data_IF_363612292793
#
_entry.id   IF_363612292793
#
_cell.length_a   1.000
_cell.length_b   1.000
_cell.length_c   1.000
_cell.angle_alpha   90.00
_cell.angle_beta   90.00
_cell.angle_gamma   90.00
#
_symmetry.space_group_name_H-M   'P 1'
#
loop_
_entity.id
_entity.type
_entity.pdbx_description
1 polymer ?
#
# COMPACT_ATOMS: atom_id res chain seq x y z
N UNK A 1 20.57 15.71 4.26
CA UNK A 1 19.88 16.77 4.75
C UNK A 1 18.27 16.63 5.04
N UNK A 2 17.56 15.92 5.92
CA UNK A 2 16.08 15.18 6.18
C UNK A 2 15.47 16.27 6.64
N UNK A 3 13.86 15.98 6.78
CA UNK A 3 13.28 16.77 7.71
C UNK A 3 13.91 16.59 8.80
N UNK A 4 13.87 15.49 9.14
CA UNK A 4 14.54 15.17 10.59
C UNK A 4 15.77 16.19 11.10
N UNK A 5 16.53 16.29 10.15
CA UNK A 5 17.65 16.65 10.32
C UNK A 5 17.13 18.65 10.62
N UNK A 6 16.14 19.00 9.86
CA UNK A 6 15.47 20.22 10.41
C UNK A 6 15.09 20.62 11.13
N UNK A 7 14.09 19.41 11.83
CA UNK A 7 13.45 19.96 12.87
C UNK A 7 14.26 19.72 14.09
N UNK A 8 15.58 18.60 13.36
CA UNK A 8 16.02 18.47 15.12
C UNK A 8 17.04 19.76 15.07
N UNK A 9 17.07 20.58 14.51
CA UNK A 9 17.76 21.63 14.07
C UNK A 9 16.91 22.83 15.45
N UNK A 10 15.86 23.03 15.13
CA UNK A 10 15.02 23.61 15.89
C UNK A 10 14.28 23.29 17.48
N UNK A 11 15.05 21.58 17.51
CA UNK A 11 14.65 21.33 19.12
C UNK A 11 13.23 21.01 18.75
N UNK A 12 12.71 20.55 17.60
CA UNK A 12 11.30 20.34 17.69
C UNK A 12 11.00 18.90 17.58
N UNK A 13 10.16 17.95 18.18
CA UNK A 13 10.01 16.29 17.69
C UNK A 13 9.40 15.97 16.32
N UNK A 14 10.31 15.07 16.08
CA UNK A 14 9.69 14.25 14.84
C UNK A 14 8.71 13.06 15.58
N UNK A 15 7.70 13.36 14.28
CA UNK A 15 6.76 11.73 14.58
C UNK A 15 6.87 11.56 12.76
N UNK A 16 7.03 10.26 12.67
CA UNK A 16 6.61 9.94 11.22
C UNK A 16 5.36 9.24 11.07
N UNK A 17 4.15 9.50 10.33
CA UNK A 17 3.50 8.96 9.74
C UNK A 17 3.60 8.31 8.64
N UNK A 18 3.36 6.39 8.72
CA UNK A 18 3.80 5.66 8.18
C UNK A 18 2.27 4.65 8.05
N UNK A 19 2.11 4.99 6.39
CA UNK A 19 1.02 5.15 5.69
C UNK A 19 0.11 3.26 5.45
N UNK A 20 1.09 2.72 5.59
CA UNK A 20 0.87 0.93 5.61
C UNK A 20 0.68 0.58 6.67
N UNK A 21 0.69 -0.67 7.16
CA UNK A 21 0.41 -1.47 7.91
C UNK A 21 1.59 -2.14 8.97
N UNK A 22 1.51 -2.62 10.21
CA UNK A 22 2.72 -2.76 11.36
C UNK A 22 3.51 -4.04 10.44
N UNK A 23 3.09 -4.97 9.94
CA UNK A 23 3.62 -6.12 9.45
C UNK A 23 4.56 -5.40 8.61
N UNK A 24 4.48 -4.55 7.53
CA UNK A 24 5.43 -4.33 6.54
C UNK A 24 6.26 -3.16 6.98
N UNK A 25 5.83 -2.32 8.28
CA UNK A 25 7.05 -1.46 8.57
C UNK A 25 8.01 -2.06 9.58
N UNK A 26 7.69 -3.70 10.18
CA UNK A 26 8.41 -4.71 11.14
C UNK A 26 9.18 -5.10 9.71
N UNK A 27 8.92 -5.52 8.60
CA UNK A 27 9.18 -5.79 7.36
C UNK A 27 10.39 -4.92 7.15
N UNK A 28 10.57 -3.62 6.94
CA UNK A 28 11.45 -3.27 6.86
C UNK A 28 12.59 -2.64 7.76
N UNK A 29 12.05 -2.90 9.01
CA UNK A 29 12.80 -2.90 10.10
C UNK A 29 14.05 -4.09 9.94
N UNK A 30 13.38 -5.43 9.62
CA UNK A 30 14.11 -6.51 9.89
C UNK A 30 15.08 -6.70 9.26
N UNK A 31 14.90 -5.89 8.01
CA UNK A 31 15.95 -5.76 6.74
C UNK A 31 16.99 -5.21 6.87
N UNK A 32 16.78 -3.93 7.25
CA UNK A 32 17.33 -3.11 7.56
C UNK A 32 18.41 -3.91 8.65
N UNK A 33 18.08 -4.28 10.11
CA UNK A 33 18.51 -5.18 10.87
C UNK A 33 19.80 -5.59 10.30
N UNK A 34 19.52 -6.43 9.58
CA UNK A 34 19.98 -7.40 8.82
C UNK A 34 21.41 -7.36 7.86
N UNK A 35 20.99 -6.02 7.00
CA UNK A 35 21.99 -5.38 6.28
C UNK A 35 23.49 -4.39 7.20
N UNK A 36 22.72 -3.94 8.36
CA UNK A 36 23.25 -2.97 9.14
C UNK A 36 24.21 -3.68 10.40
N UNK A 37 23.88 -5.08 10.83
CA UNK A 37 24.21 -5.69 11.89
C UNK A 37 24.86 -6.84 11.62
N UNK A 38 23.83 -7.67 10.42
CA UNK A 38 24.73 -8.87 9.94
C UNK A 38 24.90 -9.02 8.68
N UNK A 39 25.31 -7.49 8.12
CA UNK A 39 25.69 -7.59 6.66
C UNK A 39 25.75 -8.62 5.63
N UNK A 40 24.14 -8.73 5.68
CA UNK A 40 23.86 -9.60 5.02
C UNK A 40 22.84 -8.59 3.51
N UNK A 41 22.79 -9.17 2.39
CA UNK A 41 22.27 -8.58 1.56
C UNK A 41 21.24 -8.97 1.23
N UNK A 42 20.17 -8.31 1.41
CA UNK A 42 18.32 -8.67 1.15
C UNK A 42 18.58 -9.30 -0.43
N UNK A 43 18.88 -8.76 -1.58
CA UNK A 43 18.73 -9.44 -2.46
C UNK A 43 18.91 -11.48 -2.72
N UNK A 44 19.92 -11.43 -1.63
CA UNK A 44 20.48 -12.55 -1.56
C UNK A 44 19.97 -13.78 -0.83
N UNK A 45 19.35 -13.20 0.04
CA UNK A 45 18.68 -13.80 1.28
C UNK A 45 17.18 -14.06 0.43
N UNK A 46 16.62 -13.31 -0.27
CA UNK A 46 15.45 -13.60 -1.18
C UNK A 46 15.71 -14.36 -2.30
N UNK A 47 16.94 -14.60 -2.64
CA UNK A 47 16.94 -15.49 -4.02
C UNK A 47 17.31 -16.80 -3.21
N UNK A 48 18.18 -17.20 -1.74
CA UNK A 48 18.58 -18.34 -1.37
C UNK A 48 17.20 -18.90 -0.19
N UNK A 49 16.92 -18.08 0.63
CA UNK A 49 16.25 -18.52 1.73
C UNK A 49 14.30 -18.94 0.93
N UNK A 50 13.82 -20.11 0.99
CA UNK A 50 12.37 -20.74 0.40
C UNK A 50 11.70 -20.19 1.36
N UNK A 51 12.06 -19.84 2.91
CA UNK A 51 10.95 -19.50 3.78
C UNK A 51 11.82 -18.34 4.78
N UNK A 52 11.24 -17.17 4.39
CA UNK A 52 12.08 -15.84 5.42
C UNK A 52 10.94 -15.90 6.90
N UNK A 53 12.01 -16.04 7.64
CA UNK A 53 11.29 -15.63 9.45
C UNK A 53 11.37 -14.21 9.53
N UNK A 54 10.53 -13.57 9.49
CA UNK A 54 10.42 -11.87 9.78
C UNK A 54 9.04 -11.62 10.95
N UNK A 55 10.03 -11.07 12.18
CA UNK A 55 9.35 -11.12 13.62
C UNK A 55 7.75 -10.35 13.11
N UNK A 56 7.62 -9.37 12.28
CA UNK A 56 6.15 -8.82 12.44
C UNK A 56 5.58 -10.18 11.78
N UNK A 57 5.41 -10.91 11.07
CA UNK A 57 4.95 -12.02 9.90
C UNK A 57 4.70 -12.98 10.84
N UNK A 58 3.32 -13.54 11.13
CA UNK A 58 2.55 -14.33 12.01
C UNK A 58 3.65 -15.93 11.04
N UNK A 59 3.24 -15.99 10.18
CA UNK A 59 3.72 -17.04 8.99
C UNK A 59 5.09 -16.62 8.18
N UNK A 60 5.65 -17.63 8.60
CA UNK A 60 7.08 -18.09 7.45
C UNK A 60 6.42 -17.54 6.03
N UNK A 61 6.90 -16.38 5.15
CA UNK A 61 6.68 -16.29 3.43
C UNK A 61 7.46 -16.53 2.66
N UNK A 62 7.17 -17.15 1.79
CA UNK A 62 8.16 -17.42 0.57
C UNK A 62 8.38 -15.80 -0.33
N UNK A 63 10.26 -16.09 -0.81
CA UNK A 63 10.47 -14.97 -0.86
C UNK A 63 9.73 -13.84 -2.31
N UNK A 64 8.90 -14.83 -3.22
CA UNK A 64 7.91 -14.77 -4.43
C UNK A 64 6.84 -13.92 -3.87
N UNK A 65 6.46 -13.97 -2.56
CA UNK A 65 5.23 -12.85 -1.84
C UNK A 65 5.64 -11.33 -1.20
N UNK A 66 7.00 -11.28 -1.45
CA UNK A 66 7.83 -9.97 -0.85
C UNK A 66 7.60 -8.87 -1.74
N UNK A 67 7.62 -7.52 -0.96
CA UNK A 67 7.17 -6.51 -1.71
C UNK A 67 8.58 -5.63 -2.67
N UNK A 68 8.01 -5.33 -3.91
CA UNK A 68 9.49 -5.10 -4.99
C UNK A 68 10.17 -4.57 -4.80
N UNK A 69 10.13 -4.13 -3.62
CA UNK A 69 11.46 -2.73 -3.16
C UNK A 69 12.53 -3.96 -2.50
N UNK A 70 12.06 -5.67 -2.33
CA UNK A 70 12.97 -6.59 -1.61
C UNK A 70 13.68 -7.32 -2.71
N UNK A 71 13.19 -7.37 -3.76
CA UNK A 71 13.69 -7.96 -5.26
C UNK A 71 14.28 -6.68 -5.77
N UNK A 72 14.42 -5.57 -6.24
CA UNK A 72 15.01 -4.46 -6.08
C UNK A 72 15.82 -3.87 -5.31
N UNK A 73 17.03 -4.42 -5.93
CA UNK A 73 18.37 -3.49 -5.04
C UNK A 73 18.32 -2.33 -4.94
N UNK A 74 18.44 -1.56 -5.99
CA UNK A 74 18.50 0.09 -6.07
C UNK A 74 17.13 0.17 -6.02
N UNK A 75 16.00 0.23 -5.79
CA UNK A 75 14.83 0.73 -5.00
C UNK A 75 14.98 0.86 -3.42
N UNK A 76 15.32 -0.48 -3.23
CA UNK A 76 15.72 -0.61 -1.45
C UNK A 76 16.76 0.33 -1.07
N UNK A 77 17.86 0.01 -1.45
CA UNK A 77 19.37 0.94 -1.30
C UNK A 77 18.76 2.67 -1.53
N UNK A 78 18.32 2.89 -2.58
CA UNK A 78 17.76 4.51 -2.51
C UNK A 78 16.79 5.47 -2.20
N UNK A 79 15.83 4.51 -1.45
CA UNK A 79 14.74 5.04 -1.40
C UNK A 79 14.43 4.27 -0.15
N UNK A 80 14.16 2.75 0.38
CA UNK A 80 13.85 2.19 1.72
C UNK A 80 14.24 2.34 2.50
N UNK A 81 15.38 2.00 2.46
CA UNK A 81 17.03 1.59 3.85
C UNK A 81 17.41 2.89 4.06
N UNK A 82 17.71 4.32 3.55
CA UNK A 82 17.45 5.59 3.69
C UNK A 82 15.88 6.10 4.49
N UNK A 83 15.21 6.00 4.07
CA UNK A 83 13.75 6.16 5.02
C UNK A 83 14.01 5.47 6.03
N UNK A 84 14.05 4.05 6.13
CA UNK A 84 13.75 3.51 7.65
C UNK A 84 14.43 3.65 8.56
N UNK A 85 16.23 4.30 8.04
CA UNK A 85 17.36 4.80 9.15
C UNK A 85 16.77 6.08 9.64
N UNK A 86 16.20 6.93 8.92
CA UNK A 86 15.71 8.22 9.52
C UNK A 86 14.19 7.85 10.38
N UNK A 87 13.57 6.94 10.08
CA UNK A 87 12.38 6.81 11.14
C UNK A 87 12.97 5.88 12.52
N UNK A 88 14.60 5.15 12.52
CA UNK A 88 14.79 5.10 13.93
C UNK A 88 15.12 6.13 14.85
N UNK A 89 15.04 7.23 14.36
CA UNK A 89 15.51 8.81 15.00
C UNK A 89 14.25 9.34 15.30
N UNK A 90 13.03 8.82 14.61
CA UNK A 90 11.92 9.76 15.20
C UNK A 90 11.50 9.72 16.81
N UNK A 91 10.87 10.33 17.27
CA UNK A 91 10.49 10.26 18.66
C UNK A 91 9.31 8.84 18.69
N UNK A 92 8.36 9.14 17.41
CA UNK A 92 7.62 8.01 17.06
C UNK A 92 7.10 7.66 16.06
N UNK A 93 6.63 6.69 15.84
CA UNK A 93 5.94 5.83 14.09
C UNK A 93 4.79 5.96 14.38
N UNK A 94 3.76 6.95 13.83
CA UNK A 94 1.88 6.69 13.73
C UNK A 94 1.82 5.74 12.90
N UNK A 95 1.35 4.42 13.25
CA UNK A 95 1.00 3.72 12.09
C UNK A 95 -0.19 3.51 11.62
N UNK A 96 -0.88 3.48 10.47
CA UNK A 96 -2.28 3.46 10.06
C UNK A 96 -2.77 1.74 9.95
N UNK A 97 -2.31 1.83 11.38
CA UNK A 97 -3.49 0.22 11.71
C UNK A 97 -4.10 0.72 13.36
N UNK A 98 -4.46 -0.73 13.56
CA UNK A 98 -5.40 -0.83 14.95
C UNK A 98 -5.06 -2.41 15.58
N UNK A 99 -4.83 -2.13 16.66
CA UNK A 99 -4.58 -3.48 17.42
C UNK A 99 -5.22 -4.88 17.22
N UNK A 100 -6.40 -5.14 16.90
CA UNK A 100 -7.45 -5.82 16.41
C UNK A 100 -7.27 -6.58 15.25
N UNK A 101 -6.57 -5.71 13.86
CA UNK A 101 -6.35 -6.04 12.74
C UNK A 101 -4.88 -6.81 12.93
N UNK A 102 -3.61 -6.00 13.05
CA UNK A 102 -2.50 -6.48 13.35
C UNK A 102 -1.54 -7.34 15.04
N UNK A 103 -2.22 -7.93 15.10
CA UNK A 103 -2.02 -7.93 16.83
C UNK A 103 -0.67 -8.59 16.95
N UNK A 104 -0.61 -9.52 15.96
CA UNK A 104 1.07 -10.25 15.90
C UNK A 104 2.24 -8.72 15.61
N UNK A 105 2.05 -7.91 14.85
CA UNK A 105 3.00 -7.35 14.15
C UNK A 105 3.74 -5.81 15.43
N UNK A 106 2.14 -5.56 16.25
CA UNK A 106 2.41 -4.61 16.90
C UNK A 106 2.96 -4.73 17.97
N UNK A 107 2.80 -6.55 18.63
CA UNK A 107 3.56 -7.41 19.74
C UNK A 107 4.82 -7.28 18.98
N UNK A 108 5.08 -7.57 18.34
CA UNK A 108 6.99 -7.87 17.71
C UNK A 108 7.71 -6.74 18.02
N UNK A 109 6.84 -5.35 17.46
CA UNK A 109 8.05 -4.19 18.14
C UNK A 109 8.03 -4.27 19.79
N UNK A 110 7.35 -4.52 20.52
CA UNK A 110 7.62 -5.02 22.12
C UNK A 110 8.75 -6.16 22.36
N UNK A 111 9.26 -6.61 21.94
CA UNK A 111 10.16 -7.71 22.30
C UNK A 111 11.19 -6.94 21.72
N UNK A 112 12.55 -7.29 22.78
CA UNK A 112 13.84 -7.00 22.83
C UNK A 112 14.17 -7.58 21.48
N UNK A 113 15.48 -6.95 21.30
CA UNK A 113 15.89 -7.40 19.92
C UNK A 113 15.56 -7.81 18.92
N UNK A 114 14.31 -7.73 18.50
CA UNK A 114 13.53 -8.49 17.42
C UNK A 114 13.75 -7.88 15.62
N UNK A 115 14.67 -6.47 16.44
CA UNK A 115 14.68 -5.62 15.08
C UNK A 115 16.12 -4.82 15.52
N UNK A 116 17.13 -5.74 15.80
CA UNK A 116 18.43 -5.57 15.82
C UNK A 116 18.50 -4.92 17.68
N UNK A 117 19.88 -4.18 17.60
CA UNK A 117 20.50 -3.64 18.97
C UNK A 117 20.23 -2.26 19.05
N UNK A 118 19.71 -1.99 18.02
CA UNK A 118 19.40 0.22 18.15
C UNK A 118 17.92 0.03 18.45
N UNK A 119 17.40 0.85 19.84
CA UNK A 119 16.43 0.85 19.78
C UNK A 119 15.18 1.34 19.36
N UNK A 120 14.01 0.99 19.07
CA UNK A 120 13.18 1.74 17.99
C UNK A 120 12.16 3.10 18.55
N UNK A 121 12.02 3.77 17.53
CA UNK A 121 10.93 4.54 18.59
C UNK A 121 9.64 4.03 19.21
N UNK A 122 8.84 4.95 19.07
CA UNK A 122 7.61 4.31 20.27
C UNK A 122 6.76 3.97 19.13
N UNK A 123 6.10 2.91 18.36
CA UNK A 123 5.14 2.69 17.67
C UNK A 123 3.77 3.14 18.35
N UNK A 124 2.74 4.07 17.32
CA UNK A 124 1.73 3.94 17.36
C UNK A 124 0.41 3.53 16.56
N UNK A 125 -0.25 2.22 16.52
CA UNK A 125 -1.29 1.97 15.80
C UNK A 125 -2.34 3.11 15.94
N UNK A 126 -2.62 4.03 14.98
CA UNK A 126 -3.64 5.00 15.11
C UNK A 126 -4.51 5.36 14.06
N UNK A 127 -4.47 3.80 13.33
CA UNK A 127 -6.01 3.66 12.10
C UNK A 127 -7.38 2.93 12.15
N UNK A 128 -8.07 3.20 11.69
CA UNK A 128 -7.50 3.15 9.91
C UNK A 128 -8.11 4.98 9.87
N UNK A 129 -6.90 5.57 9.31
CA UNK A 129 -6.93 6.83 9.04
C UNK A 129 -7.66 6.77 8.13
N UNK A 130 -8.65 7.47 7.38
CA UNK A 130 -9.51 7.38 6.57
C UNK A 130 -9.74 8.99 5.91
N UNK A 131 -9.53 9.24 4.44
CA UNK A 131 -10.13 10.26 4.01
C UNK A 131 -11.65 10.30 3.60
N UNK A 132 -11.92 10.95 4.65
CA UNK A 132 -13.90 10.91 4.73
C UNK A 132 -14.34 12.36 4.21
N UNK A 133 -13.08 13.06 4.01
CA UNK A 133 -13.86 14.77 3.42
C UNK A 133 -14.05 14.64 1.92
N UNK A 134 -13.28 13.62 1.01
CA UNK A 134 -14.00 13.46 -0.38
C UNK A 134 -15.04 13.07 -0.46
N UNK A 135 -15.77 12.55 0.20
CA UNK A 135 -17.14 11.96 -0.03
C UNK A 135 -17.96 13.04 -0.37
N UNK A 136 -17.80 14.45 -0.30
CA UNK A 136 -18.35 15.75 0.06
C UNK A 136 -18.22 16.66 -1.07
N UNK A 137 -16.89 16.16 -1.60
CA UNK A 137 -16.31 17.33 -2.71
C UNK A 137 -17.44 16.91 -4.23
N UNK A 138 -18.36 18.25 -3.89
CA UNK A 138 -19.21 18.66 -6.05
C UNK A 138 -19.57 16.96 -6.63
N UNK A 139 -21.09 16.47 -6.11
CA UNK A 139 -21.29 14.89 -7.31
C UNK A 139 -21.03 15.49 -8.57
N UNK A 140 -20.39 14.87 -9.36
CA UNK A 140 -20.11 15.17 -10.57
C UNK A 140 -21.37 14.29 -11.38
N UNK A 141 -21.65 14.89 -12.68
CA UNK A 141 -23.27 14.10 -13.03
C UNK A 141 -22.59 12.01 -13.27
N UNK A 142 -21.42 11.94 -13.20
CA UNK A 142 -20.85 10.95 -13.30
C UNK A 142 -21.08 9.76 -11.55
N UNK A 143 -20.82 11.26 -10.68
CA UNK A 143 -21.05 10.23 -9.37
C UNK A 143 -22.17 9.39 -8.83
N UNK A 144 -23.03 11.27 -9.71
CA UNK A 144 -24.97 10.57 -8.98
C UNK A 144 -25.85 9.71 -9.96
N UNK A 145 -25.15 9.28 -11.28
CA UNK A 145 -25.03 8.81 -12.04
C UNK A 145 -24.70 6.77 -11.78
N UNK A 146 -23.90 7.00 -11.02
CA UNK A 146 -22.90 5.71 -10.29
C UNK A 146 -23.69 5.35 -9.49
N UNK A 147 -24.04 6.44 -7.68
CA UNK A 147 -24.97 5.84 -6.94
C UNK A 147 -25.95 5.68 -7.34
N UNK A 148 -26.83 6.33 -8.03
CA UNK A 148 -28.16 5.84 -8.70
C UNK A 148 -28.00 4.30 -9.25
N UNK A 149 -27.37 3.68 -10.01
CA UNK A 149 -27.11 2.70 -10.27
C UNK A 149 -26.80 1.47 -9.55
N UNK A 150 -26.28 2.11 -9.09
CA UNK A 150 -25.76 1.31 -7.66
C UNK A 150 -27.45 0.90 -6.57
N UNK A 151 -28.02 2.03 -6.27
CA UNK A 151 -29.40 2.05 -5.06
C UNK A 151 -30.24 0.71 -5.25
N UNK A 152 -29.77 0.76 -7.31
CA UNK A 152 -31.21 0.08 -7.62
C UNK A 152 -30.54 -2.19 -7.73
N UNK A 153 -29.69 -2.31 -7.12
CA UNK A 153 -28.69 -3.33 -7.39
C UNK A 153 -29.45 -4.12 -5.99
N UNK A 154 -29.40 -5.40 -5.66
CA UNK A 154 -29.48 -5.98 -4.51
C UNK A 154 -28.38 -5.87 -3.62
N UNK A 155 -28.95 -6.19 -2.56
CA UNK A 155 -27.37 -6.17 -1.06
C UNK A 155 -26.88 -6.99 -1.56
N UNK A 156 -25.67 -6.40 -1.30
CA UNK A 156 -24.29 -7.32 -1.54
C UNK A 156 -23.91 -7.99 -2.99
N UNK A 157 -24.86 -7.78 -4.02
CA UNK A 157 -24.69 -8.37 -5.50
C UNK A 157 -23.90 -7.63 -6.40
N UNK A 158 -23.19 -7.07 -6.27
CA UNK A 158 -21.89 -5.74 -6.90
C UNK A 158 -20.32 -5.88 -6.04
N UNK A 159 -19.74 -6.32 -7.33
CA UNK A 159 -18.34 -6.50 -7.04
C UNK A 159 -17.66 -5.24 -7.23
N UNK A 160 -17.05 -4.24 -6.24
CA UNK A 160 -16.11 -3.48 -6.74
C UNK A 160 -15.00 -4.27 -7.05
N UNK A 161 -14.04 -3.22 -8.10
CA UNK A 161 -13.00 -3.79 -8.59
C UNK A 161 -11.85 -2.75 -9.40
N UNK A 162 -11.07 -2.27 -8.19
CA UNK A 162 -10.25 -1.18 -7.98
C UNK A 162 -8.42 -1.75 -8.00
N UNK A 163 -7.67 -1.63 -8.74
CA UNK A 163 -6.56 -1.35 -8.73
C UNK A 163 -5.43 -0.20 -8.31
N UNK A 164 -6.06 0.76 -7.23
CA UNK A 164 -5.53 1.98 -6.33
C UNK A 164 -4.84 3.21 -8.05
N UNK A 165 -3.93 4.11 -7.49
CA UNK A 165 -4.14 4.81 -8.46
C UNK A 165 -2.95 4.69 -9.30
N UNK A 166 -2.21 4.15 -9.12
CA UNK A 166 -1.16 3.37 -9.82
C UNK A 166 -1.06 2.47 -10.76
N UNK A 167 -2.74 1.48 -10.45
CA UNK A 167 -2.34 0.10 -11.59
C UNK A 167 -2.90 0.28 -12.42
N UNK A 168 -2.14 -0.39 -13.36
CA UNK A 168 -2.35 -0.11 -14.58
C UNK A 168 -1.91 -1.54 -15.57
N UNK A 169 -2.75 -2.42 -16.71
CA UNK A 169 -2.67 -3.71 -17.14
C UNK A 169 -2.28 -3.37 -18.37
N UNK A 170 -1.84 -4.59 -19.19
CA UNK A 170 -1.51 -4.31 -20.63
C UNK A 170 -2.99 -4.94 -21.25
N UNK A 171 -3.42 -4.36 -22.32
CA UNK A 171 -4.48 -4.66 -23.63
C UNK A 171 -4.81 -5.83 -23.27
N UNK A 172 -3.80 -7.14 -23.52
CA UNK A 172 -4.59 -8.37 -23.22
C UNK A 172 -5.15 -8.77 -22.05
N UNK A 173 -4.41 -8.45 -21.04
CA UNK A 173 -4.82 -8.10 -19.24
C UNK A 173 -6.44 -7.82 -19.24
N UNK A 174 -6.60 -6.44 -19.61
CA UNK A 174 -7.40 -5.98 -19.35
C UNK A 174 -8.24 -6.40 -20.64
N UNK A 175 -8.45 -7.38 -21.56
CA UNK A 175 -9.20 -7.97 -21.79
C UNK A 175 -9.99 -9.57 -21.23
N UNK A 176 -8.90 -10.31 -20.75
CA UNK A 176 -8.80 -11.27 -20.01
C UNK A 176 -9.74 -11.11 -18.55
N UNK A 177 -9.55 -9.86 -18.15
CA UNK A 177 -10.18 -9.12 -16.70
C UNK A 177 -11.56 -9.23 -17.46
N UNK A 178 -12.16 -8.71 -18.61
CA UNK A 178 -13.56 -8.23 -18.92
C UNK A 178 -14.24 -9.25 -19.29
N UNK A 179 -13.45 -10.54 -20.05
CA UNK A 179 -13.99 -11.96 -20.48
C UNK A 179 -14.31 -12.63 -19.25
N UNK A 180 -13.77 -12.85 -18.13
CA UNK A 180 -13.78 -13.03 -16.67
C UNK A 180 -15.11 -12.55 -16.18
N UNK A 181 -15.34 -11.65 -16.23
CA UNK A 181 -16.56 -10.35 -15.93
C UNK A 181 -17.91 -11.22 -16.01
N UNK A 182 -17.59 -11.06 -17.47
CA UNK A 182 -19.25 -11.25 -18.54
C UNK A 182 -19.29 -13.06 -18.33
N UNK A 183 -18.51 -13.91 -17.76
CA UNK A 183 -18.70 -15.25 -17.47
C UNK A 183 -19.34 -15.09 -16.29
N UNK A 184 -19.39 -14.53 -15.05
CA UNK A 184 -19.11 -14.59 -13.84
C UNK A 184 -21.07 -13.47 -14.05
N UNK A 185 -22.30 -14.45 -14.15
CA UNK A 185 -23.39 -13.51 -14.11
C UNK A 185 -23.79 -12.59 -12.67
N UNK A 186 -22.93 -11.72 -12.49
CA UNK A 186 -22.97 -10.72 -11.08
C UNK A 186 -22.33 -9.68 -11.82
N UNK A 187 -23.34 -8.01 -11.10
CA UNK A 187 -23.29 -6.92 -11.24
C UNK A 187 -21.47 -6.39 -10.87
N UNK A 188 -20.96 -5.23 -12.10
CA UNK A 188 -19.88 -5.10 -11.26
C UNK A 188 -19.88 -3.98 -11.94
N UNK A 189 -18.21 -3.01 -10.98
CA UNK A 189 -18.43 -1.28 -11.06
C UNK A 189 -16.56 -1.86 -10.89
N UNK A 190 -16.08 -1.43 -11.98
CA UNK A 190 -14.35 -0.90 -11.49
C UNK A 190 -14.07 0.01 -12.17
N UNK A 191 -12.48 0.29 -11.63
CA UNK A 191 -11.68 1.22 -12.80
C UNK A 191 -10.62 0.82 -13.22
N UNK A 192 -10.54 0.34 -14.45
CA UNK A 192 -9.25 -0.58 -14.99
C UNK A 192 -8.11 0.20 -15.68
N UNK A 193 -7.73 1.59 -15.12
CA UNK A 193 -6.43 2.25 -15.32
C UNK A 193 -6.17 2.98 -16.92
N UNK A 194 -5.34 3.81 -17.41
CA UNK A 194 -5.22 4.14 -18.26
C UNK A 194 -5.15 3.59 -19.71
N UNK A 195 -6.18 2.75 -19.61
CA UNK A 195 -6.07 1.98 -20.93
C UNK A 195 -7.29 2.39 -22.10
N UNK A 196 -6.56 2.97 -23.24
CA UNK A 196 -7.46 3.97 -24.63
C UNK A 196 -8.40 2.88 -25.20
N UNK A 197 -9.40 2.22 -24.14
CA UNK A 197 -10.50 1.36 -24.63
C UNK A 197 -11.74 2.20 -24.09
N UNK A 198 -12.03 2.91 -25.20
CA UNK A 198 -13.37 3.32 -25.64
C UNK A 198 -14.74 2.21 -25.72
N UNK A 199 -14.85 1.43 -24.97
CA UNK A 199 -15.41 0.16 -24.93
C UNK A 199 -17.20 0.52 -25.04
N UNK A 200 -17.21 1.12 -25.78
CA UNK A 200 -18.50 1.49 -26.71
C UNK A 200 -19.30 0.06 -27.54
N UNK A 201 -18.93 -1.12 -27.20
CA UNK A 201 -19.08 -2.45 -27.59
C UNK A 201 -19.31 -3.66 -26.38
N UNK A 202 -19.53 -3.68 -25.55
CA UNK A 202 -19.63 -4.67 -24.22
C UNK A 202 -21.27 -5.30 -24.52
N UNK A 203 -21.59 -6.34 -24.62
CA UNK A 203 -23.21 -7.06 -24.45
C UNK A 203 -22.95 -7.65 -22.47
N UNK A 204 -24.12 -6.67 -21.96
CA UNK A 204 -24.25 -7.58 -20.84
C UNK A 204 -24.12 -6.50 -19.17
N UNK A 205 -25.05 -6.75 -18.02
CA UNK A 205 -25.17 -6.03 -17.37
C UNK A 205 -23.58 -5.26 -16.89
N UNK A 206 -22.70 -4.54 -17.57
CA UNK A 206 -21.34 -4.49 -17.51
C UNK A 206 -21.18 -2.93 -17.24
N UNK A 207 -20.89 -2.29 -16.18
CA UNK A 207 -20.81 -0.78 -15.98
C UNK A 207 -19.63 -0.59 -15.70
N UNK A 208 -18.76 -0.60 -16.84
CA UNK A 208 -17.47 0.10 -16.70
C UNK A 208 -17.42 1.24 -17.03
N UNK A 209 -16.89 2.54 -15.96
CA UNK A 209 -16.44 3.78 -16.60
C UNK A 209 -15.02 4.12 -16.42
N UNK A 210 -15.20 4.86 -17.63
CA UNK A 210 -13.34 4.94 -17.65
C UNK A 210 -12.85 6.70 -16.63
N UNK A 211 -13.50 6.52 -15.94
CA UNK A 211 -13.23 7.34 -14.84
C UNK A 211 -11.61 7.99 -14.93
N UNK A 212 -11.37 8.41 -15.95
CA UNK A 212 -10.33 9.17 -16.46
C UNK A 212 -9.88 9.79 -15.24
N UNK A 213 -8.80 9.01 -13.88
CA UNK A 213 -7.74 10.00 -13.32
C UNK A 213 -7.45 11.64 -14.08
N UNK A 214 -7.75 12.57 -13.12
CA UNK A 214 -8.12 13.79 -13.84
C UNK A 214 -6.31 14.23 -14.30
N UNK A 215 -5.46 13.79 -15.21
CA UNK A 215 -4.38 13.98 -16.06
C UNK A 215 -3.83 14.81 -15.26
N UNK A 216 -4.59 16.43 -15.33
CA UNK A 216 -4.12 17.67 -14.92
C UNK A 216 -4.30 18.17 -13.55
N UNK A 217 -4.13 17.24 -12.60
CA UNK A 217 -4.24 17.66 -11.23
C UNK A 217 -2.71 17.47 -10.03
N UNK A 218 -2.03 17.09 -11.37
CA UNK A 218 -0.47 16.84 -10.98
C UNK A 218 0.35 17.38 -11.75
N UNK A 219 0.17 18.62 -12.87
CA UNK A 219 0.76 19.26 -13.46
C UNK A 219 1.47 20.62 -12.94
N UNK A 220 0.65 21.24 -11.84
CA UNK A 220 0.73 22.42 -11.63
C UNK A 220 1.62 22.62 -10.05
N UNK A 221 1.97 21.30 -9.64
CA UNK A 221 2.91 21.57 -8.37
C UNK A 221 4.05 21.02 -8.35
N UNK A 222 5.18 21.50 -9.40
CA UNK A 222 6.40 20.95 -8.86
C UNK A 222 7.03 22.39 -9.50
#
# INVERSE_FOLDING_TARGET
>A
MTMIDVVEAFDVPCYVFFTCGAASLGLMFHFETLEDEQTKEISDLVQVEMKLVIPSLTNNVPSSVLPIFTTRKEIWRCWFLKAIREYRRAKGILVNTFADLEPHAINSFLMEYSYGTSRLPSIFPIGPVLNRSQIQTQSTNDQSEMMEWMDIQSEKSVVFLCFGSMGSFKLDQVKEIVVGLEKVATDFFGFLGNSPLKMENLQGNLKIMDLLCPKDSWNERL
#
